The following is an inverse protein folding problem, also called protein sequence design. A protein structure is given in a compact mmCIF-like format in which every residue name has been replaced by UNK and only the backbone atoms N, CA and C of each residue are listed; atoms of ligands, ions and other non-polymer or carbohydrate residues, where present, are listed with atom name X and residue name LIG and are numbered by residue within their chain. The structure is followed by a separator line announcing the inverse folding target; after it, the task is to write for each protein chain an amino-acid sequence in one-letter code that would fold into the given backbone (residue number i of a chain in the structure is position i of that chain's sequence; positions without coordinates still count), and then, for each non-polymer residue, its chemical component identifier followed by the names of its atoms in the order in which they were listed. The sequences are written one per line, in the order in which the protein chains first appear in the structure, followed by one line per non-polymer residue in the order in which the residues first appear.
data_IF_994721526354
#
_entry.id   IF_994721526354
#
_cell.length_a   1.000
_cell.length_b   1.000
_cell.length_c   1.000
_cell.angle_alpha   90.00
_cell.angle_beta   90.00
_cell.angle_gamma   90.00
#
_symmetry.space_group_name_H-M   'P 1'
#
loop_
_entity.id
_entity.type
_entity.pdbx_description
1 polymer ?
#
# COMPACT_ATOMS: atom_id res chain seq x y z
N UNK A 1 20.69 -34.19 -26.20
CA UNK A 1 21.08 -33.70 -25.38
C UNK A 1 20.63 -33.27 -24.72
N UNK A 2 19.89 -33.17 -23.68
CA UNK A 2 18.91 -33.04 -22.90
C UNK A 2 19.24 -32.16 -21.84
N UNK A 3 19.55 -30.72 -21.68
CA UNK A 3 19.86 -29.95 -20.77
C UNK A 3 18.67 -29.85 -19.66
N UNK A 4 17.78 -30.81 -18.84
CA UNK A 4 17.42 -30.14 -17.80
C UNK A 4 18.24 -28.83 -16.85
N UNK A 5 17.29 -27.44 -17.68
CA UNK A 5 17.18 -26.77 -16.32
C UNK A 5 16.37 -26.76 -15.22
N UNK A 6 17.34 -26.95 -14.27
CA UNK A 6 16.87 -27.54 -12.62
C UNK A 6 16.38 -25.90 -12.39
N UNK A 7 14.87 -25.93 -12.65
CA UNK A 7 14.79 -24.74 -11.45
C UNK A 7 15.34 -24.17 -9.94
N UNK A 8 15.96 -23.80 -9.65
CA UNK A 8 16.01 -23.86 -8.47
C UNK A 8 14.48 -23.56 -7.44
N UNK A 9 14.64 -24.48 -6.56
CA UNK A 9 13.50 -24.49 -5.61
C UNK A 9 13.49 -22.70 -5.06
N UNK A 10 12.50 -22.25 -5.37
CA UNK A 10 12.46 -21.03 -4.91
C UNK A 10 12.73 -21.40 -3.18
N UNK A 11 13.46 -20.94 -2.33
CA UNK A 11 13.99 -20.82 -0.94
C UNK A 11 12.40 -19.52 -0.69
N UNK A 12 11.34 -20.46 0.34
CA UNK A 12 10.48 -20.18 0.47
C UNK A 12 10.91 -18.79 2.41
N UNK A 13 12.13 -18.30 1.94
CA UNK A 13 12.47 -17.28 2.86
C UNK A 13 12.68 -16.01 2.53
N UNK A 14 11.89 -14.83 3.08
CA UNK A 14 12.31 -13.43 2.86
C UNK A 14 14.09 -13.07 2.58
N UNK A 15 13.73 -12.60 1.36
CA UNK A 15 15.44 -11.89 1.02
C UNK A 15 15.65 -10.83 2.31
N UNK A 16 17.54 -11.14 2.12
CA UNK A 16 18.21 -10.12 3.21
C UNK A 16 17.48 -8.94 3.37
N UNK A 17 16.89 -7.60 2.01
CA UNK A 17 16.50 -6.38 1.83
C UNK A 17 14.73 -6.69 2.43
N UNK A 18 14.44 -7.89 2.53
CA UNK A 18 13.02 -7.90 3.32
C UNK A 18 12.77 -8.00 4.64
N UNK A 19 13.99 -9.15 5.57
CA UNK A 19 14.31 -9.29 6.74
C UNK A 19 14.56 -8.00 7.29
N UNK A 20 15.54 -6.83 6.52
CA UNK A 20 15.82 -5.98 7.04
C UNK A 20 14.86 -4.80 7.22
N UNK A 21 14.10 -4.71 6.13
CA UNK A 21 13.02 -3.69 5.72
C UNK A 21 11.85 -4.02 7.25
N UNK A 22 11.79 -6.02 7.69
CA UNK A 22 10.75 -6.07 8.67
C UNK A 22 11.09 -5.77 10.14
N UNK A 23 12.72 -5.79 10.26
CA UNK A 23 13.16 -5.42 11.67
C UNK A 23 13.38 -3.94 11.66
N UNK A 24 13.22 -3.29 10.68
CA UNK A 24 13.36 -1.82 10.87
C UNK A 24 11.75 -1.18 10.73
N UNK A 25 11.07 -1.48 10.55
CA UNK A 25 10.11 -1.53 10.57
C UNK A 25 9.08 -1.96 11.88
N UNK A 26 9.34 -3.45 12.33
CA UNK A 26 8.66 -3.58 13.49
C UNK A 26 9.10 -2.93 14.56
N UNK A 27 10.69 -2.93 14.78
CA UNK A 27 11.40 -2.74 15.96
C UNK A 27 10.78 -0.76 16.31
N UNK A 28 11.08 -0.41 15.20
CA UNK A 28 10.92 0.86 14.94
C UNK A 28 9.22 1.27 15.61
N UNK A 29 8.21 0.52 15.53
CA UNK A 29 6.69 0.54 16.01
C UNK A 29 6.54 0.22 17.48
N UNK A 30 7.56 -1.18 17.65
CA UNK A 30 7.31 -1.22 18.97
C UNK A 30 8.31 -0.64 19.67
N UNK A 31 9.67 0.12 19.83
CA UNK A 31 9.98 1.39 20.82
C UNK A 31 9.64 1.99 20.86
N UNK A 32 9.03 2.95 19.65
CA UNK A 32 7.75 4.03 20.05
C UNK A 32 6.52 4.00 20.66
N UNK A 33 6.18 2.94 20.88
CA UNK A 33 4.93 2.44 21.20
C UNK A 33 5.09 2.02 22.89
N UNK A 34 6.31 0.97 23.23
CA UNK A 34 6.38 0.90 24.55
C UNK A 34 7.03 1.87 25.18
N UNK A 35 8.03 3.34 24.63
CA UNK A 35 8.37 4.07 25.18
C UNK A 35 7.10 5.22 25.54
N UNK A 36 6.40 5.28 24.20
CA UNK A 36 5.20 6.23 24.62
C UNK A 36 3.66 6.12 25.16
N UNK A 37 3.10 4.52 24.63
CA UNK A 37 2.06 4.27 25.66
C UNK A 37 1.74 4.40 27.32
N UNK A 38 2.68 3.63 28.00
CA UNK A 38 2.55 4.50 29.32
C UNK A 38 3.05 5.77 29.87
N UNK A 39 3.61 6.79 29.34
CA UNK A 39 3.44 7.93 29.10
C UNK A 39 2.29 9.03 29.06
N UNK A 40 1.58 8.38 28.04
CA UNK A 40 -0.01 8.77 28.04
C UNK A 40 -0.81 8.50 28.97
N UNK A 41 -0.62 7.45 29.37
CA UNK A 41 -1.70 6.43 29.83
C UNK A 41 -1.65 7.12 31.67
N UNK A 42 -0.35 7.01 31.68
CA UNK A 42 -0.05 7.76 33.32
C UNK A 42 0.02 9.04 33.41
N UNK A 43 -0.53 9.92 32.44
CA UNK A 43 -0.37 11.42 32.40
C UNK A 43 1.01 11.75 32.48
N UNK A 44 2.18 11.40 32.23
CA UNK A 44 2.94 12.08 32.45
C UNK A 44 3.82 12.74 31.55
N UNK A 45 2.96 12.98 30.34
CA UNK A 45 3.50 13.99 29.31
C UNK A 45 2.08 15.22 29.10
N UNK A 46 2.38 15.95 28.90
CA UNK A 46 1.19 17.59 28.32
C UNK A 46 0.18 16.64 27.69
N UNK A 47 -1.08 16.84 28.01
CA UNK A 47 -2.61 17.23 27.56
C UNK A 47 -2.90 17.71 26.37
N UNK A 48 -1.89 17.99 25.85
CA UNK A 48 -1.92 18.66 24.33
C UNK A 48 -1.29 17.68 23.32
N UNK A 49 -2.02 17.20 22.16
CA UNK A 49 -1.86 16.06 21.89
C UNK A 49 -0.08 16.61 20.43
N UNK A 50 -0.16 18.02 20.16
CA UNK A 50 0.74 18.48 19.33
C UNK A 50 2.36 18.20 20.52
N UNK A 51 2.32 18.27 21.84
CA UNK A 51 3.45 18.14 22.84
C UNK A 51 3.50 16.79 23.11
N UNK A 52 2.54 15.92 23.29
CA UNK A 52 2.69 14.61 23.89
C UNK A 52 3.47 13.83 22.54
N UNK A 53 3.22 14.53 21.36
CA UNK A 53 3.99 13.17 19.87
C UNK A 53 5.64 14.14 19.95
N UNK A 54 5.91 14.85 20.81
CA UNK A 54 7.67 15.47 20.38
C UNK A 54 8.23 14.00 21.28
N UNK A 55 7.95 13.45 22.21
CA UNK A 55 8.73 12.64 22.39
C UNK A 55 8.71 11.06 21.79
N UNK A 56 7.76 10.68 20.76
CA UNK A 56 7.60 9.48 19.91
C UNK A 56 8.28 9.60 18.94
N UNK A 57 8.73 11.71 18.30
CA UNK A 57 9.25 12.30 17.38
C UNK A 57 10.69 12.13 17.64
N UNK A 58 11.15 12.52 19.03
CA UNK A 58 12.38 12.54 19.42
C UNK A 58 13.33 10.60 19.03
N UNK A 59 12.17 9.77 19.64
CA UNK A 59 12.83 8.82 19.74
C UNK A 59 12.85 8.00 18.14
N UNK A 60 11.92 8.51 17.30
CA UNK A 60 12.22 8.39 15.67
C UNK A 60 13.39 8.69 15.35
N UNK A 61 14.06 10.42 15.72
CA UNK A 61 15.20 10.69 15.13
C UNK A 61 16.38 10.11 15.82
N UNK A 62 16.59 9.72 16.71
CA UNK A 62 17.65 8.76 17.55
C UNK A 62 17.27 7.78 16.74
N UNK A 63 16.48 7.09 16.61
CA UNK A 63 16.60 5.50 15.62
C UNK A 63 17.34 5.82 14.03
N UNK A 64 16.92 6.87 13.46
CA UNK A 64 17.36 7.45 12.30
C UNK A 64 18.87 7.90 12.35
N UNK A 65 19.45 8.12 13.46
CA UNK A 65 20.65 8.65 14.02
C UNK A 65 21.77 6.86 14.18
N UNK A 66 20.89 6.67 14.56
CA UNK A 66 21.76 4.95 14.64
C UNK A 66 21.61 4.58 13.23
N UNK A 67 20.78 4.27 13.07
CA UNK A 67 20.39 3.90 11.25
C UNK A 67 21.83 4.40 10.54
N UNK A 68 21.88 5.60 10.38
CA UNK A 68 22.75 6.54 9.51
C UNK A 68 24.09 6.01 10.03
N UNK A 69 24.50 5.69 10.98
CA UNK A 69 25.47 5.26 11.86
C UNK A 69 25.96 3.34 11.49
N UNK A 70 25.30 2.58 11.46
CA UNK A 70 25.26 1.77 11.32
C UNK A 70 25.17 0.88 10.12
N UNK A 71 24.42 1.65 8.89
CA UNK A 71 24.04 1.35 7.47
C UNK A 71 24.62 1.91 6.76
N UNK A 72 24.36 1.65 5.12
CA UNK A 72 25.05 2.24 4.38
C UNK A 72 24.64 1.78 2.78
N UNK A 73 24.35 2.61 2.07
CA UNK A 73 24.03 2.64 0.45
C UNK A 73 22.68 1.73 0.43
N UNK A 74 22.43 1.25 -0.29
CA UNK A 74 20.95 0.33 -0.26
C UNK A 74 20.28 0.12 0.81
N UNK A 75 21.09 -0.78 2.13
CA UNK A 75 20.36 -1.12 2.67
C UNK A 75 20.34 0.34 4.29
N UNK A 76 21.09 1.40 4.13
CA UNK A 76 20.22 2.35 4.48
C UNK A 76 19.35 2.77 3.91
N UNK A 77 18.64 2.75 2.55
CA UNK A 77 17.71 3.32 2.02
C UNK A 77 16.51 2.65 1.97
N UNK A 78 16.41 1.16 2.51
CA UNK A 78 15.78 0.60 3.01
C UNK A 78 15.08 0.66 4.37
N UNK A 79 16.15 0.63 4.61
CA UNK A 79 15.86 1.14 6.26
C UNK A 79 15.09 2.81 6.87
N UNK A 80 15.66 3.15 6.29
CA UNK A 80 15.20 4.70 6.56
C UNK A 80 13.51 5.01 6.02
N UNK A 81 12.81 4.55 5.13
CA UNK A 81 12.22 3.98 4.54
C UNK A 81 11.06 3.19 4.98
N UNK A 82 11.61 2.10 6.05
CA UNK A 82 10.73 0.93 6.82
C UNK A 82 10.46 1.64 8.03
N UNK A 83 11.75 2.76 8.50
CA UNK A 83 11.20 2.61 10.27
C UNK A 83 10.53 4.22 9.80
N UNK A 84 10.92 4.98 9.27
CA UNK A 84 9.73 5.99 8.75
C UNK A 84 8.37 5.73 8.64
N UNK A 85 7.62 4.32 8.23
CA UNK A 85 6.63 3.57 7.94
C UNK A 85 6.26 2.91 9.31
N UNK A 86 7.33 2.65 10.07
CA UNK A 86 6.74 1.75 11.19
C UNK A 86 6.47 3.06 12.47
N UNK A 87 7.19 4.18 12.74
CA UNK A 87 7.37 5.34 12.93
C UNK A 87 5.58 5.84 12.87
N UNK A 88 4.93 6.41 11.84
CA UNK A 88 3.78 6.31 11.02
C UNK A 88 3.16 5.51 11.50
N UNK A 89 3.26 4.11 11.45
CA UNK A 89 2.00 2.92 12.09
C UNK A 89 1.98 3.43 13.52
N UNK A 90 3.13 3.31 14.56
CA UNK A 90 3.38 3.89 15.80
C UNK A 90 2.41 4.97 16.08
N UNK A 91 2.90 6.14 15.47
CA UNK A 91 1.99 7.61 15.57
C UNK A 91 0.74 7.42 15.24
N UNK A 92 0.18 6.68 14.28
CA UNK A 92 -1.63 6.47 13.65
C UNK A 92 -2.27 5.59 15.02
N UNK A 93 -1.02 4.63 15.26
CA UNK A 93 -2.21 3.65 16.63
C UNK A 93 -2.07 4.74 17.90
N UNK A 94 -1.26 5.30 18.21
CA UNK A 94 -1.23 6.13 19.59
C UNK A 94 -2.47 7.57 19.12
N UNK A 95 -2.71 8.58 18.05
CA UNK A 95 -4.07 8.66 17.63
C UNK A 95 -5.25 8.21 18.10
N UNK A 96 -5.18 6.29 17.79
CA UNK A 96 -6.62 5.97 17.34
C UNK A 96 -6.95 5.92 18.72
N UNK A 97 -5.90 5.37 19.46
CA UNK A 97 -5.97 5.02 20.97
C UNK A 97 -6.14 6.01 21.70
N UNK A 98 -5.46 7.09 21.77
CA UNK A 98 -5.78 8.18 22.82
C UNK A 98 -6.04 9.36 22.39
N UNK A 99 -6.06 9.85 20.90
CA UNK A 99 -6.44 11.02 20.79
C UNK A 99 -8.12 11.46 21.02
N UNK A 100 -8.14 12.67 20.69
CA UNK A 100 -9.62 13.26 20.76
C UNK A 100 -10.45 12.57 19.69
N UNK A 101 -11.80 12.61 18.97
CA UNK A 101 -12.54 11.30 18.52
C UNK A 101 -12.57 11.90 17.06
N UNK A 102 -12.53 13.58 16.98
CA UNK A 102 -12.02 14.48 15.63
C UNK A 102 -10.85 14.16 15.16
N UNK A 103 -9.50 13.38 15.78
CA UNK A 103 -8.13 13.00 15.30
C UNK A 103 -8.19 11.26 14.83
N UNK A 104 -9.18 10.55 15.83
CA UNK A 104 -9.08 9.01 15.54
C UNK A 104 -9.32 8.60 14.05
N UNK A 105 -10.14 9.57 13.24
CA UNK A 105 -10.56 9.07 11.59
C UNK A 105 -9.45 9.48 11.46
N UNK A 106 -8.24 10.34 11.22
CA UNK A 106 -7.11 10.51 11.03
C UNK A 106 -5.96 9.70 11.00
N UNK A 107 -5.80 9.19 12.58
CA UNK A 107 -5.48 8.32 12.83
C UNK A 107 -5.65 6.87 11.90
N UNK A 108 -6.74 6.08 11.20
CA UNK A 108 -7.10 5.05 10.79
C UNK A 108 -6.43 5.38 9.21
N UNK A 109 -6.66 6.62 8.88
CA UNK A 109 -6.43 6.62 7.52
C UNK A 109 -5.13 6.50 7.72
N UNK A 110 -4.12 7.06 8.65
CA UNK A 110 -3.05 6.77 8.36
C UNK A 110 -2.23 5.79 8.46
N UNK A 111 -2.93 5.15 9.66
CA UNK A 111 -2.59 3.45 9.86
C UNK A 111 -2.73 2.59 8.27
N UNK A 112 -3.91 2.91 7.50
CA UNK A 112 -3.97 2.64 6.35
C UNK A 112 -2.81 2.82 5.44
N UNK A 113 -2.56 3.81 5.18
CA UNK A 113 -1.52 4.74 4.41
C UNK A 113 0.36 3.82 4.92
N UNK A 114 0.27 3.89 5.81
CA UNK A 114 1.97 3.14 6.41
C UNK A 114 1.58 1.73 6.31
N UNK A 115 0.52 1.19 6.52
CA UNK A 115 0.54 -0.43 6.33
C UNK A 115 0.53 -0.70 4.77
N UNK A 116 0.06 -0.13 4.30
CA UNK A 116 -0.23 -0.43 2.97
C UNK A 116 1.29 0.02 1.88
N UNK A 117 1.64 0.89 1.93
CA UNK A 117 3.33 1.03 1.50
C UNK A 117 4.28 0.09 1.94
N UNK A 118 3.97 -0.31 3.21
CA UNK A 118 5.28 -1.00 4.21
C UNK A 118 4.99 -2.21 3.57
N UNK A 119 3.49 -3.23 3.69
CA UNK A 119 3.23 -4.30 3.16
C UNK A 119 3.32 -4.35 1.15
N UNK A 120 3.46 -3.54 0.54
CA UNK A 120 3.94 -3.63 -0.97
C UNK A 120 5.13 -3.83 -1.06
N UNK A 121 6.08 -3.37 -0.35
CA UNK A 121 7.69 -3.45 -0.38
C UNK A 121 8.18 -5.28 0.16
N UNK A 122 7.31 -5.27 1.39
CA UNK A 122 7.61 -6.66 2.21
C UNK A 122 6.98 -8.12 0.97
N UNK A 123 5.79 -7.47 0.25
CA UNK A 123 4.89 -8.42 -0.55
C UNK A 123 5.98 -8.85 -1.75
N UNK A 124 6.77 -7.95 -2.51
CA UNK A 124 7.62 -7.95 -3.53
C UNK A 124 8.60 -8.72 -2.80
N UNK A 125 9.53 -8.17 -1.73
CA UNK A 125 10.20 -9.08 -1.38
C UNK A 125 9.86 -10.65 -0.53
N UNK A 126 9.28 -10.68 -0.91
CA UNK A 126 8.37 -12.32 -0.34
C UNK A 126 8.27 -12.66 -1.58
N UNK A 127 7.78 -12.57 -2.71
CA UNK A 127 6.98 -13.14 -4.09
C UNK A 127 7.87 -12.51 -5.11
N UNK A 128 8.43 -11.79 -5.55
CA UNK A 128 9.35 -11.65 -6.35
C UNK A 128 10.79 -10.82 -6.31
N UNK A 129 11.72 -11.56 -5.41
CA UNK A 129 12.87 -10.26 -5.03
C UNK A 129 13.74 -10.24 -6.00
N UNK A 130 13.77 -10.44 -6.77
CA UNK A 130 14.65 -10.05 -8.26
C UNK A 130 13.97 -8.99 -8.61
N UNK A 131 12.92 -7.99 -8.65
CA UNK A 131 12.65 -7.07 -9.17
C UNK A 131 12.18 -6.17 -8.29
N UNK A 132 12.55 -6.50 -6.77
CA UNK A 132 12.73 -5.50 -5.63
C UNK A 132 13.83 -4.67 -5.56
N UNK A 133 12.97 -2.79 -5.63
CA UNK A 133 14.04 -2.14 -4.43
C UNK A 133 12.94 -1.02 -4.09
N UNK A 134 14.03 0.03 -3.80
CA UNK A 134 13.68 1.39 -2.79
C UNK A 134 12.04 1.79 -3.82
N UNK A 135 12.01 1.98 -4.07
CA UNK A 135 10.20 2.38 -5.36
C UNK A 135 9.39 0.93 -5.10
N UNK A 136 9.73 -0.01 -4.70
CA UNK A 136 8.59 -1.24 -4.38
C UNK A 136 7.72 -0.60 -2.88
N UNK A 137 8.15 0.55 -1.86
CA UNK A 137 7.56 0.91 -1.45
C UNK A 137 6.47 2.11 -1.75
N UNK A 138 6.50 2.50 -3.13
CA UNK A 138 5.34 3.01 -3.79
C UNK A 138 5.08 4.45 -3.23
N UNK A 139 6.13 4.88 -2.37
CA UNK A 139 6.36 6.19 -1.38
C UNK A 139 6.23 7.68 -2.56
N UNK A 140 7.18 7.28 -3.44
CA UNK A 140 6.85 8.03 -4.76
C UNK A 140 6.46 8.02 -5.79
N UNK A 141 5.35 7.78 -6.23
CA UNK A 141 4.08 7.73 -6.96
C UNK A 141 4.45 8.54 -7.66
N UNK A 142 3.61 10.07 -7.71
CA UNK A 142 3.97 11.06 -9.02
C UNK A 142 3.34 12.39 -8.24
N UNK A 143 3.41 13.41 -8.64
CA UNK A 143 3.02 14.84 -8.56
C UNK A 143 1.70 15.15 -7.94
N UNK A 144 1.12 14.02 -9.13
CA UNK A 144 -0.54 14.08 -8.78
C UNK A 144 -0.87 13.39 -7.39
N UNK A 145 -0.21 12.49 -7.15
CA UNK A 145 -0.25 11.45 -5.78
C UNK A 145 -0.58 12.52 -4.87
N UNK A 146 0.65 12.90 -4.85
CA UNK A 146 0.91 14.02 -3.76
C UNK A 146 -0.06 15.05 -3.66
N UNK A 147 -0.34 15.37 -4.76
CA UNK A 147 -1.64 16.77 -4.57
C UNK A 147 -2.72 16.22 -4.08
N UNK A 148 -2.92 15.04 -4.71
CA UNK A 148 -4.58 14.48 -3.81
C UNK A 148 -4.11 13.93 -2.45
N UNK A 149 -3.10 13.64 -2.23
CA UNK A 149 -2.71 13.67 -0.90
C UNK A 149 -3.17 14.81 -0.23
N UNK A 150 -2.69 16.02 -0.34
CA UNK A 150 -2.79 17.11 0.08
C UNK A 150 -4.07 18.03 0.29
N UNK A 151 -4.85 17.54 -0.97
CA UNK A 151 -6.10 17.85 -0.89
C UNK A 151 -7.23 17.03 0.03
N UNK A 152 -6.88 15.63 0.25
CA UNK A 152 -7.42 15.14 1.21
C UNK A 152 -6.97 15.33 2.93
N UNK A 153 -6.25 15.89 2.78
CA UNK A 153 -5.75 16.40 4.67
C UNK A 153 -6.11 18.10 3.83
N UNK A 154 -6.75 18.41 3.27
CA UNK A 154 -7.03 19.77 3.37
C UNK A 154 -8.52 19.90 3.47
N UNK A 155 -9.66 19.44 2.58
CA UNK A 155 -10.48 18.70 2.71
C UNK A 155 -10.70 18.43 4.36
N UNK A 156 -10.06 17.28 4.34
CA UNK A 156 -10.57 16.67 6.13
C UNK A 156 -10.39 17.85 7.00
N UNK A 157 -9.30 18.81 7.18
CA UNK A 157 -9.38 19.91 7.86
C UNK A 157 -10.41 20.63 8.05
N UNK A 158 -10.71 20.85 6.64
CA UNK A 158 -11.45 22.42 6.50
C UNK A 158 -13.06 21.89 7.38
N UNK A 159 -13.26 20.44 7.43
CA UNK A 159 -14.68 20.06 7.65
C UNK A 159 -14.61 19.31 8.97
N UNK A 160 -13.61 19.42 9.33
CA UNK A 160 -13.47 19.07 11.12
C UNK A 160 -13.63 20.19 11.77
N UNK A 161 -12.66 21.80 10.82
CA UNK A 161 -13.02 22.64 11.44
C UNK A 161 -14.47 23.18 11.49
N UNK A 162 -15.12 23.31 10.21
CA UNK A 162 -16.05 24.09 9.99
C UNK A 162 -17.38 23.22 10.19
N UNK A 163 -17.79 22.04 9.86
CA UNK A 163 -19.22 21.18 9.94
C UNK A 163 -18.64 18.98 10.89
N UNK A 164 -17.78 19.92 12.28
CA UNK A 164 -17.68 18.68 13.04
C UNK A 164 -18.31 17.15 13.10
N UNK A 165 -20.00 18.07 13.56
CA UNK A 165 -20.79 16.91 12.92
C UNK A 165 -21.11 15.73 11.86
N UNK A 166 -20.68 16.78 11.05
CA UNK A 166 -20.47 15.50 9.50
C UNK A 166 -19.29 14.53 10.01
N UNK A 167 -18.43 15.27 10.07
CA UNK A 167 -17.64 14.15 10.93
C UNK A 167 -17.74 12.70 11.72
N UNK A 168 -18.79 13.10 12.64
CA UNK A 168 -19.20 12.01 13.25
C UNK A 168 -19.81 10.86 12.84
N UNK A 169 -19.99 10.85 11.80
CA UNK A 169 -21.25 9.58 11.21
C UNK A 169 -20.19 8.20 11.19
N UNK A 170 -20.06 7.63 12.33
CA UNK A 170 -19.59 6.30 12.58
C UNK A 170 -20.00 5.13 11.54
N UNK A 171 -21.12 4.95 11.44
CA UNK A 171 -21.43 3.87 10.12
C UNK A 171 -20.68 4.01 8.76
N UNK A 172 -20.39 5.23 8.47
CA UNK A 172 -20.19 5.28 7.10
C UNK A 172 -18.21 5.23 6.83
N UNK A 173 -17.48 5.38 7.92
CA UNK A 173 -16.12 5.65 7.96
C UNK A 173 -16.00 3.89 8.35
N UNK A 174 -16.50 3.10 8.82
CA UNK A 174 -16.45 1.69 8.79
C UNK A 174 -16.59 0.97 7.92
N UNK A 175 -17.38 1.23 6.66
CA UNK A 175 -17.76 1.07 5.51
C UNK A 175 -15.98 1.52 4.61
N UNK A 176 -15.27 2.37 4.67
CA UNK A 176 -13.76 2.69 4.40
C UNK A 176 -13.41 1.65 5.20
N UNK A 177 -13.25 1.31 6.04
CA UNK A 177 -12.14 0.40 7.17
C UNK A 177 -12.53 -0.85 6.16
N UNK A 178 -13.33 -1.44 5.54
CA UNK A 178 -13.66 -2.76 5.23
C UNK A 178 -13.38 -2.78 3.69
N UNK A 179 -13.85 -1.42 3.32
CA UNK A 179 -13.16 -1.73 1.55
C UNK A 179 -11.26 -1.40 1.44
N UNK A 180 -10.72 -0.55 2.32
CA UNK A 180 -9.35 -0.47 2.78
C UNK A 180 -8.85 -1.98 3.10
N UNK A 181 -9.85 -2.56 4.01
CA UNK A 181 -9.14 -3.96 4.52
C UNK A 181 -9.24 -5.19 3.36
N UNK A 182 -10.32 -5.53 2.98
CA UNK A 182 -10.04 -5.79 1.78
C UNK A 182 -9.87 -5.72 0.41
N UNK A 183 -9.57 -4.52 -0.05
CA UNK A 183 -8.33 -4.28 -0.87
C UNK A 183 -7.10 -3.99 -0.80
N UNK A 184 -6.59 -4.25 0.54
CA UNK A 184 -5.53 -4.65 0.71
C UNK A 184 -5.22 -6.26 0.87
N UNK A 185 -6.23 -7.20 1.20
CA UNK A 185 -6.06 -8.38 0.99
C UNK A 185 -5.98 -8.91 -0.74
N UNK A 186 -7.13 -7.96 -0.99
CA UNK A 186 -7.23 -8.88 -2.79
C UNK A 186 -5.59 -8.44 -3.18
N UNK A 187 -5.16 -7.18 -3.48
CA UNK A 187 -3.52 -6.41 -3.84
C UNK A 187 -3.03 -7.35 -3.28
N UNK A 188 -2.53 -8.14 -1.82
CA UNK A 188 -1.48 -8.89 -1.61
C UNK A 188 -1.83 -10.17 -1.89
N UNK A 189 -2.75 -10.46 -2.23
CA UNK A 189 -3.59 -11.99 -2.81
C UNK A 189 -2.96 -12.38 -4.22
N UNK A 190 -3.13 -11.20 -4.87
CA UNK A 190 -2.86 -11.03 -6.11
C UNK A 190 -1.29 -11.10 -6.91
N UNK A 191 -0.06 -10.36 -5.71
CA UNK A 191 0.89 -10.52 -6.01
C UNK A 191 1.86 -11.60 -5.74
N UNK A 192 1.00 -12.23 -4.62
CA UNK A 192 1.82 -13.75 -3.79
C UNK A 192 1.04 -14.63 -4.67
N UNK A 193 -0.24 -14.32 -5.66
CA UNK A 193 -0.48 -15.76 -6.93
C UNK A 193 0.34 -15.51 -7.72
N UNK A 194 0.53 -14.31 -8.36
CA UNK A 194 1.47 -14.02 -9.64
C UNK A 194 2.83 -14.35 -9.70
N UNK A 195 3.62 -14.20 -8.19
CA UNK A 195 4.85 -14.11 -7.84
C UNK A 195 5.90 -13.21 -8.76
N UNK A 196 6.59 -14.35 -9.36
CA UNK A 196 7.85 -13.66 -10.33
C UNK A 196 7.02 -12.79 -11.78
N UNK A 197 5.81 -13.41 -12.10
CA UNK A 197 4.63 -12.42 -13.21
C UNK A 197 4.24 -11.27 -12.49
N UNK A 198 4.53 -11.14 -11.19
CA UNK A 198 4.20 -9.44 -10.30
C UNK A 198 5.48 -8.64 -10.67
N UNK A 199 4.81 -7.52 -11.69
CA UNK A 199 5.69 -6.19 -11.06
C UNK A 199 4.87 -4.62 -11.03
N UNK A 200 5.61 -3.83 -10.79
CA UNK A 200 5.24 -2.56 -10.31
C UNK A 200 5.22 -1.86 -11.88
N UNK A 201 6.04 -2.44 -12.72
CA UNK A 201 5.88 -1.63 -14.21
C UNK A 201 5.44 -2.31 -15.34
N UNK A 202 4.54 -1.69 -15.78
CA UNK A 202 3.94 -2.64 -16.96
C UNK A 202 5.11 -2.86 -18.21
N UNK A 203 5.58 -4.22 -18.04
CA UNK A 203 6.62 -4.93 -18.86
C UNK A 203 6.45 -4.73 -20.64
N UNK A 204 7.24 -4.19 -21.10
CA UNK A 204 6.81 -4.10 -22.66
C UNK A 204 7.71 -5.37 -23.30
N UNK A 205 8.58 -5.62 -22.67
CA UNK A 205 9.63 -7.36 -22.94
C UNK A 205 8.73 -8.34 -22.37
N UNK A 206 8.68 -9.49 -22.99
CA UNK A 206 8.25 -10.61 -21.99
C UNK A 206 9.46 -11.00 -21.62
N UNK A 207 9.83 -11.27 -20.31
CA UNK A 207 10.80 -12.24 -19.45
C UNK A 207 10.79 -13.91 -19.91
N UNK A 208 12.12 -14.29 -20.19
CA UNK A 208 11.90 -15.83 -20.05
C UNK A 208 10.88 -16.31 -18.90
N UNK A 209 10.71 -15.48 -17.41
CA UNK A 209 10.25 -16.12 -16.06
C UNK A 209 8.58 -16.15 -16.41
N UNK A 210 8.24 -14.93 -17.54
CA UNK A 210 6.91 -14.14 -17.11
C UNK A 210 5.69 -15.42 -17.50
N UNK A 211 5.10 -15.67 -17.19
CA UNK A 211 3.73 -17.01 -16.98
C UNK A 211 2.47 -15.80 -16.99
N UNK A 212 1.45 -16.56 -18.58
CA UNK A 212 0.52 -16.21 -17.81
C UNK A 212 -0.37 -16.80 -16.48
N UNK A 213 -1.22 -15.86 -15.78
CA UNK A 213 -1.37 -16.44 -14.24
C UNK A 213 -2.83 -16.39 -14.55
N UNK A 214 -3.58 -17.62 -14.42
CA UNK A 214 -5.03 -17.55 -15.03
C UNK A 214 -6.04 -18.54 -13.42
N UNK A 215 -5.31 -18.66 -12.45
CA UNK A 215 -5.54 -19.22 -11.20
C UNK A 215 -5.79 -18.53 -9.88
N UNK A 216 -6.30 -19.20 -9.10
CA UNK A 216 -6.37 -18.22 -7.72
C UNK A 216 -7.79 -17.08 -7.87
N UNK A 217 -7.03 -15.88 -7.55
CA UNK A 217 -7.63 -15.41 -7.05
C UNK A 217 -7.76 -14.19 -8.93
N UNK A 218 -6.72 -14.52 -9.73
CA UNK A 218 -6.85 -14.33 -11.52
C UNK A 218 -8.24 -15.17 -12.20
N UNK A 219 -8.42 -16.47 -11.46
CA UNK A 219 -9.77 -16.85 -12.24
C UNK A 219 -10.70 -15.93 -12.26
N UNK A 220 -11.28 -15.32 -11.19
CA UNK A 220 -12.40 -14.42 -10.93
C UNK A 220 -12.51 -13.29 -11.57
N UNK A 221 -10.64 -12.35 -11.93
CA UNK A 221 -10.71 -11.11 -12.59
C UNK A 221 -9.37 -11.50 -12.80
N UNK A 222 -9.12 -10.39 -14.40
CA UNK A 222 -8.08 -10.59 -14.89
C UNK A 222 -6.67 -9.09 -14.17
N UNK A 223 -7.05 -8.19 -13.48
CA UNK A 223 -6.81 -6.79 -12.92
C UNK A 223 -6.88 -6.99 -11.39
N UNK A 224 -6.89 -8.29 -10.18
CA UNK A 224 -7.15 -8.21 -9.41
C UNK A 224 -6.27 -7.07 -8.30
N UNK A 225 -4.77 -7.29 -8.80
CA UNK A 225 -4.03 -6.15 -8.20
C UNK A 225 -4.71 -4.14 -7.85
N UNK A 226 -5.22 -4.22 -9.12
CA UNK A 226 -6.06 -3.11 -9.71
C UNK A 226 -7.28 -2.49 -9.27
N UNK A 227 -8.23 -3.99 -9.02
CA UNK A 227 -9.09 -4.05 -7.88
C UNK A 227 -9.07 -3.76 -6.99
N UNK A 228 -8.14 -4.47 -6.26
CA UNK A 228 -7.68 -3.99 -4.33
C UNK A 228 -7.24 -2.58 -4.27
N UNK A 229 -6.47 -2.33 -5.29
CA UNK A 229 -5.52 -0.86 -5.23
C UNK A 229 -6.93 0.53 -5.60
N UNK A 230 -7.98 -0.43 -6.28
CA UNK A 230 -8.90 0.98 -6.54
C UNK A 230 -9.91 1.29 -5.03
N UNK A 231 -10.28 0.06 -5.04
CA UNK A 231 -11.01 0.15 -3.54
C UNK A 231 -10.31 0.71 -2.63
N UNK A 232 -9.15 0.43 -1.98
CA UNK A 232 -8.23 0.52 -0.95
C UNK A 232 -7.93 2.21 -1.54
N UNK A 233 -7.91 2.60 -2.37
CA UNK A 233 -7.36 4.30 -2.42
C UNK A 233 -9.12 4.81 -2.11
N UNK A 234 -9.85 4.56 -2.59
CA UNK A 234 -11.67 4.91 -2.52
C UNK A 234 -12.09 5.09 -0.95
N UNK A 235 -11.41 4.01 -0.20
CA UNK A 235 -12.52 3.39 0.77
C UNK A 235 -11.27 4.34 1.45
N UNK A 236 -9.90 4.76 1.52
CA UNK A 236 -9.17 5.81 2.24
C UNK A 236 -9.72 7.10 2.31
N UNK A 237 -10.56 7.65 1.39
CA UNK A 237 -11.33 8.74 1.56
C UNK A 237 -12.60 8.34 2.16
N UNK A 238 -13.19 7.64 1.87
CA UNK A 238 -14.72 7.21 2.93
C UNK A 238 -13.94 6.70 4.65
N UNK A 239 -12.36 6.61 4.53
CA UNK A 239 -12.28 6.70 5.94
C UNK A 239 -12.38 8.10 6.55
N UNK A 240 -12.04 9.27 5.67
CA UNK A 240 -11.84 10.15 5.68
C UNK A 240 -13.11 11.28 6.18
N UNK A 241 -14.55 10.66 5.42
CA UNK A 241 -15.70 10.63 4.94
C UNK A 241 -15.40 12.48 4.40
N UNK A 242 -14.72 12.14 3.51
CA UNK A 242 -14.24 13.55 2.41
C UNK A 242 -15.07 13.19 0.75
N UNK A 243 -16.39 13.61 1.33
CA UNK A 243 -16.90 13.63 -0.44
C UNK A 243 -16.66 14.08 -1.28
N UNK A 244 -15.53 15.61 -1.36
CA UNK A 244 -14.92 15.70 -2.53
C UNK A 244 -13.95 14.72 -3.02
N UNK A 245 -13.30 14.11 -2.51
CA UNK A 245 -12.45 13.58 -2.56
C UNK A 245 -12.47 12.09 -2.71
N UNK A 246 -13.94 11.31 -1.90
CA UNK A 246 -14.33 10.08 -2.62
C UNK A 246 -14.53 10.14 -4.31
N UNK A 247 -15.30 11.24 -4.77
CA UNK A 247 -15.38 11.54 -5.80
C UNK A 247 -14.08 12.00 -7.06
N UNK A 248 -13.65 12.61 -6.74
CA UNK A 248 -11.78 12.84 -7.47
C UNK A 248 -11.31 11.46 -7.22
N UNK A 249 -11.14 10.81 -6.09
CA UNK A 249 -10.56 9.85 -6.32
C UNK A 249 -10.70 8.67 -7.01
N UNK A 250 -12.07 8.28 -6.86
CA UNK A 250 -12.61 7.55 -8.10
C UNK A 250 -12.79 7.88 -9.22
N UNK A 251 -13.08 8.91 -10.34
CA UNK A 251 -12.48 9.14 -11.02
C UNK A 251 -11.41 9.26 -11.29
N UNK A 252 -10.52 9.69 -11.01
CA UNK A 252 -8.92 9.60 -11.53
C UNK A 252 -8.20 8.52 -11.14
N UNK A 253 -8.71 7.40 -9.75
CA UNK A 253 -8.15 5.77 -9.84
C UNK A 253 -8.77 5.47 -11.04
N UNK A 254 -10.50 5.24 -11.39
CA UNK A 254 -10.75 4.36 -12.57
C UNK A 254 -10.27 4.77 -14.05
N UNK A 255 -10.27 6.16 -13.97
CA UNK A 255 -9.40 6.40 -15.18
C UNK A 255 -8.10 5.94 -15.43
N UNK A 256 -7.67 6.26 -14.42
CA UNK A 256 -5.40 5.79 -14.17
C UNK A 256 -5.29 4.05 -14.66
N UNK A 257 -6.74 3.67 -14.14
CA UNK A 257 -6.86 1.87 -13.88
C UNK A 257 -7.38 1.79 -15.85
N UNK A 258 -8.09 2.62 -16.34
CA UNK A 258 -8.99 1.87 -17.78
C UNK A 258 -7.82 2.17 -18.74
N UNK A 259 -6.97 3.28 -19.02
CA UNK A 259 -5.86 3.59 -20.05
C UNK A 259 -4.81 2.82 -19.20
N UNK A 260 -4.67 2.43 -18.02
CA UNK A 260 -3.41 1.62 -17.86
C UNK A 260 -3.45 0.04 -18.21
N UNK A 261 -5.02 -0.44 -18.13
CA UNK A 261 -5.01 -2.07 -18.25
C UNK A 261 -5.22 -1.87 -20.06
N UNK A 262 -6.09 -1.14 -20.54
CA UNK A 262 -5.96 -1.05 -21.74
C UNK A 262 -4.16 -1.54 -22.83
N UNK A 263 -3.45 -0.91 -22.05
CA UNK A 263 -1.68 -0.52 -22.80
C UNK A 263 -1.42 -2.05 -22.18
N UNK A 264 -2.05 -2.80 -20.95
CA UNK A 264 -0.98 -3.84 -20.29
C UNK A 264 -1.34 -4.87 -21.09
N UNK A 265 -3.14 -5.01 -21.72
CA UNK A 265 -3.28 -6.09 -22.33
C UNK A 265 -3.39 -6.61 -23.51
N UNK A 266 -3.10 -4.43 -24.40
CA UNK A 266 -2.21 -5.16 -25.78
C UNK A 266 -0.54 -5.88 -25.47
N UNK A 267 0.10 -5.79 -24.79
CA UNK A 267 1.26 -6.19 -24.19
C UNK A 267 1.14 -7.86 -23.68
N UNK A 268 0.13 -8.01 -22.89
CA UNK A 268 -0.66 -9.68 -22.88
C UNK A 268 -0.21 -10.32 -23.76
N UNK A 269 -1.55 -9.59 -24.91
CA UNK A 269 -1.81 -10.28 -26.03
C UNK A 269 -0.50 -10.69 -27.01
N UNK A 270 0.16 -9.95 -27.11
CA UNK A 270 1.42 -9.75 -27.79
C UNK A 270 2.32 -10.87 -27.37
N UNK A 271 2.16 -11.01 -25.83
CA UNK A 271 3.11 -12.28 -25.37
C UNK A 271 2.67 -13.27 -25.19
N UNK A 272 1.41 -13.72 -25.05
CA UNK A 272 0.75 -15.11 -24.73
C UNK A 272 -0.40 -15.48 -25.96
N UNK A 273 -0.60 -14.27 -27.03
CA UNK A 273 -1.60 -14.54 -27.98
C UNK A 273 -2.86 -15.25 -27.56
N UNK A 274 -3.40 -16.35 -28.17
CA UNK A 274 -4.58 -16.94 -28.18
C UNK A 274 -4.65 -17.13 -26.93
N UNK A 275 -3.64 -17.69 -25.72
CA UNK A 275 -3.87 -17.56 -24.75
C UNK A 275 -4.32 -16.69 -23.32
N UNK A 276 -4.50 -15.41 -24.17
CA UNK A 276 -4.49 -14.05 -23.08
C UNK A 276 -5.94 -14.44 -23.76
N UNK A 277 -6.24 -14.49 -25.25
CA UNK A 277 -7.50 -14.35 -25.75
C UNK A 277 -8.26 -14.86 -25.02
N UNK A 278 -7.98 -16.27 -25.19
CA UNK A 278 -9.24 -17.17 -24.46
C UNK A 278 -9.34 -16.94 -23.16
N UNK A 279 -8.78 -16.28 -21.55
CA UNK A 279 -8.88 -15.60 -20.95
C UNK A 279 -9.74 -14.74 -20.92
N UNK A 280 -9.23 -13.84 -21.59
CA UNK A 280 -10.41 -12.70 -21.90
C UNK A 280 -12.01 -13.16 -22.07
N UNK A 281 -12.09 -13.85 -22.78
CA UNK A 281 -13.34 -14.60 -23.05
C UNK A 281 -14.44 -14.93 -21.96
N UNK A 282 -13.74 -15.40 -20.86
CA UNK A 282 -14.06 -16.40 -19.90
C UNK A 282 -13.95 -15.44 -18.58
N UNK A 283 -13.26 -14.70 -18.15
CA UNK A 283 -12.73 -13.58 -16.83
C UNK A 283 -12.71 -12.10 -17.21
N UNK A 284 -14.00 -11.46 -16.35
CA UNK A 284 -13.69 -9.98 -16.43
C UNK A 284 -12.47 -9.46 -16.28
N UNK A 285 -12.30 -7.89 -16.18
CA UNK A 285 -11.26 -7.12 -15.68
C UNK A 285 -11.44 -7.29 -14.29
N UNK A 286 -12.30 -7.09 -14.04
CA UNK A 286 -12.83 -6.63 -12.40
C UNK A 286 -13.10 -5.66 -11.71
N UNK A 287 -12.91 -4.66 -12.71
CA UNK A 287 -13.16 -3.13 -12.50
C UNK A 287 -14.83 -2.47 -13.18
N UNK A 288 -15.45 -1.92 -12.68
CA UNK A 288 -16.52 -1.46 -13.44
C UNK A 288 -16.55 -0.76 -14.79
N UNK A 289 -17.32 -1.50 -15.58
CA UNK A 289 -17.16 -0.34 -16.95
C UNK A 289 -16.23 -0.41 -17.72
N UNK A 290 -14.85 -0.96 -17.36
CA UNK A 290 -13.42 -1.09 -17.38
C UNK A 290 -13.13 -2.50 -18.13
N UNK A 291 -13.57 -2.32 -19.85
CA UNK A 291 -13.61 -3.63 -20.88
C UNK A 291 -12.51 -4.43 -21.07
N UNK A 292 -11.12 -3.76 -21.04
CA UNK A 292 -9.53 -3.67 -21.28
C UNK A 292 -9.54 -4.00 -22.97
N UNK A 293 -8.53 -4.26 -23.51
CA UNK A 293 -8.41 -4.55 -24.78
C UNK A 293 -8.62 -5.64 -25.68
N UNK A 294 -10.07 -6.20 -25.82
CA UNK A 294 -10.43 -7.16 -26.59
C UNK A 294 -10.29 -7.16 -27.89
N UNK A 295 -9.95 -8.33 -28.75
CA UNK A 295 -10.12 -8.29 -30.16
C UNK A 295 -11.40 -8.65 -30.54
N UNK A 296 -12.07 -7.83 -31.28
CA UNK A 296 -13.25 -8.38 -31.60
C UNK A 296 -13.32 -9.94 -32.54
#
# INVERSE_FOLDING_TARGET
MNTSQRTAPMDNKLCHEGRLSLYCYLTTTIIVLIATVPQIYYGTVPNVWGAAMWGPVLYYALINMVIRYLLRDNDYQIAIRSTFLGFMEAASILVILFASDDLKQFGVYAFFMAFFHYSEFLAIAWCNPNSLSTDSFILNHSIHYALAAIASWIEFALEVWLLPSFKSFYYIWLLGVVLCTTGEVIRKVAMITARNSFTHLVQHEKADNHKLITHGIYAYMRHPSYVGWFWWSVGTQIILLNPVCILIYTIVSWKFFHDRIFMEEITLLNFFRSDYHKYQQTVPTGLPCIRGYTLD
#
